data_IF_611735115686
#
_entry.id   IF_611735115686
#
_cell.length_a   1.000
_cell.length_b   1.000
_cell.length_c   1.000
_cell.angle_alpha   90.00
_cell.angle_beta   90.00
_cell.angle_gamma   90.00
#
_symmetry.space_group_name_H-M   'P 1'
#
loop_
_entity.id
_entity.type
_entity.pdbx_description
1 polymer ?
#
# COMPACT_ATOMS: atom_id res chain seq x y z
N UNK A 1 14.48 14.73 21.25
CA UNK A 1 14.52 14.40 20.12
C UNK A 1 12.67 13.82 19.87
N UNK A 2 11.73 15.05 19.42
CA UNK A 2 10.42 14.12 19.34
C UNK A 2 10.30 12.71 18.16
N UNK A 3 9.77 11.91 19.01
CA UNK A 3 9.37 10.57 18.37
C UNK A 3 8.00 10.95 17.53
N UNK A 4 7.88 11.74 16.64
CA UNK A 4 6.15 12.15 16.38
C UNK A 4 6.27 11.07 15.03
N UNK A 5 5.92 9.74 15.82
CA UNK A 5 5.15 8.55 14.60
C UNK A 5 3.91 9.24 14.42
N UNK A 6 3.66 9.40 14.00
CA UNK A 6 2.32 9.75 12.44
C UNK A 6 1.67 8.61 12.61
N UNK A 7 0.37 8.00 12.62
CA UNK A 7 -0.08 6.30 12.33
C UNK A 7 0.52 6.25 11.18
N UNK A 8 1.09 5.08 10.96
CA UNK A 8 1.27 4.36 9.66
C UNK A 8 0.03 4.91 8.63
N UNK A 9 -0.10 4.86 7.50
CA UNK A 9 -0.96 5.18 6.89
C UNK A 9 -0.83 4.03 6.49
N UNK A 10 -2.23 3.29 6.43
CA UNK A 10 -2.37 2.04 6.13
C UNK A 10 -3.36 1.51 4.70
N UNK A 11 -3.20 1.01 3.53
CA UNK A 11 -3.68 1.10 2.73
C UNK A 11 -3.62 -1.24 2.34
N UNK A 12 -4.79 -0.81 1.69
CA UNK A 12 -4.77 -2.88 1.48
C UNK A 12 -5.87 -2.35 0.28
N UNK A 13 -5.00 -3.50 -1.24
CA UNK A 13 -5.05 -3.22 -2.19
C UNK A 13 -5.70 -4.53 -3.16
N UNK A 14 -6.93 -4.68 -2.88
CA UNK A 14 -7.33 -6.06 -4.05
C UNK A 14 -7.04 -6.29 -4.95
N UNK A 15 -6.64 -7.40 -5.61
CA UNK A 15 -6.56 -7.21 -7.08
C UNK A 15 -4.87 -6.99 -7.67
N UNK A 16 -4.22 -6.61 -6.68
CA UNK A 16 -3.32 -6.11 -6.72
C UNK A 16 -1.64 -6.64 -7.34
N UNK A 17 -2.08 -7.83 -8.32
CA UNK A 17 -1.04 -8.53 -8.78
C UNK A 17 -0.91 -7.78 -10.71
N UNK A 18 -2.18 -7.13 -10.86
CA UNK A 18 -1.72 -6.98 -12.53
C UNK A 18 -2.97 -5.50 -11.92
N UNK A 19 -2.76 -5.00 -13.79
CA UNK A 19 -3.52 -3.85 -14.12
C UNK A 19 -3.92 -2.88 -13.28
N UNK A 20 -4.97 -1.94 -12.95
CA UNK A 20 -5.18 -0.97 -11.95
C UNK A 20 -4.96 -1.20 -10.34
N UNK A 21 -5.01 -2.11 -9.95
CA UNK A 21 -4.68 -2.63 -8.24
C UNK A 21 -3.23 -2.35 -8.56
N UNK A 22 -2.52 -3.40 -9.46
CA UNK A 22 -0.66 -2.87 -9.44
C UNK A 22 -0.72 -1.69 -8.71
N UNK A 23 -1.09 -0.89 -10.41
CA UNK A 23 -0.82 0.52 -10.92
C UNK A 23 -1.21 1.41 -9.34
N UNK A 24 -2.03 0.66 -8.90
CA UNK A 24 -2.39 1.97 -7.08
C UNK A 24 -1.76 1.63 -6.52
N UNK A 25 -1.47 0.24 -6.06
CA UNK A 25 -0.59 -0.31 -5.09
C UNK A 25 1.39 0.52 -4.85
N UNK A 26 1.47 0.34 -6.42
CA UNK A 26 2.28 1.47 -6.59
C UNK A 26 2.76 2.86 -6.25
N UNK A 27 1.58 3.42 -6.32
CA UNK A 27 1.32 4.98 -6.40
C UNK A 27 1.16 5.22 -4.95
N UNK A 28 0.33 3.98 -3.97
CA UNK A 28 0.03 4.50 -2.62
C UNK A 28 1.99 4.02 -1.72
N UNK A 29 2.52 3.04 -2.28
CA UNK A 29 4.02 3.04 -2.00
C UNK A 29 4.54 4.31 -2.42
N UNK A 30 4.46 5.00 -3.34
CA UNK A 30 5.25 5.88 -3.65
C UNK A 30 4.75 7.26 -2.50
N UNK A 31 3.54 7.39 -2.23
CA UNK A 31 2.99 8.50 -1.35
C UNK A 31 3.28 8.00 0.03
N UNK A 32 4.47 6.63 0.52
CA UNK A 32 4.64 6.71 1.62
C UNK A 32 3.75 5.93 2.76
N UNK A 33 2.39 4.96 2.14
CA UNK A 33 1.74 4.52 2.39
C UNK A 33 2.39 2.94 2.59
N UNK A 34 2.44 2.65 4.06
CA UNK A 34 2.59 0.71 3.95
C UNK A 34 1.25 0.18 3.43
N UNK A 35 1.36 -0.48 2.43
CA UNK A 35 0.64 -1.18 1.49
C UNK A 35 0.41 -2.79 1.51
N UNK A 36 -0.61 -3.38 2.50
CA UNK A 36 -1.60 -5.13 2.32
C UNK A 36 -1.70 -5.38 0.71
N UNK A 37 -1.09 -6.20 0.27
CA UNK A 37 -1.62 -6.61 -1.09
C UNK A 37 -2.39 -7.91 -0.87
N UNK A 38 -3.94 -8.09 -1.05
CA UNK A 38 -4.55 -8.68 -1.31
C UNK A 38 -5.59 -9.74 -2.82
N UNK A 39 -5.06 -11.08 -2.86
CA UNK A 39 -5.31 -11.55 -3.97
C UNK A 39 -5.23 -13.32 -4.06
N UNK A 40 -5.73 -13.50 -5.35
CA UNK A 40 -5.61 -15.14 -5.33
C UNK A 40 -4.57 -15.65 -5.66
N UNK A 41 -3.43 -14.66 -6.22
CA UNK A 41 -1.85 -15.45 -6.57
C UNK A 41 -0.74 -14.69 -5.65
N UNK A 42 0.00 -16.00 -5.22
CA UNK A 42 0.99 -15.33 -4.03
C UNK A 42 1.68 -14.88 -5.00
#
# INVERSE_FOLDING_TARGET
>A
MSVDKKPARIAIVTGAGTGIGKAAALALLADGWSVVLAGRRP
#
